data_IF_441420000436
#
_entry.id   IF_441420000436
#
_cell.length_a   1.000
_cell.length_b   1.000
_cell.length_c   1.000
_cell.angle_alpha   90.00
_cell.angle_beta   90.00
_cell.angle_gamma   90.00
#
_symmetry.space_group_name_H-M   'P 1'
#
loop_
_entity.id
_entity.type
_entity.pdbx_description
1 polymer ?
#
# COMPACT_ATOMS: atom_id res chain seq x y z
N UNK A 1 3.17 10.68 -14.36
CA UNK A 1 3.22 9.98 -13.54
C UNK A 1 2.70 10.47 -12.29
N UNK A 2 3.18 9.30 -11.44
CA UNK A 2 2.32 9.87 -10.08
C UNK A 2 2.79 11.33 -8.87
N UNK A 3 4.12 11.36 -9.98
CA UNK A 3 5.07 12.19 -8.82
C UNK A 3 4.27 13.77 -9.71
N UNK A 4 4.40 13.47 -10.68
CA UNK A 4 3.63 14.78 -11.65
C UNK A 4 2.22 15.08 -10.94
N UNK A 5 1.40 14.17 -10.60
CA UNK A 5 -0.25 14.21 -10.22
C UNK A 5 -0.11 15.05 -9.05
N UNK A 6 0.99 14.57 -8.13
CA UNK A 6 0.95 14.92 -6.80
C UNK A 6 1.64 16.53 -7.02
N UNK A 7 2.44 16.47 -7.52
CA UNK A 7 2.76 17.76 -7.83
C UNK A 7 2.17 18.86 -7.84
N UNK A 8 1.10 18.92 -9.02
CA UNK A 8 0.07 19.74 -9.53
C UNK A 8 -1.14 19.62 -8.92
N UNK A 9 -1.45 18.80 -7.50
CA UNK A 9 -2.26 18.86 -7.04
C UNK A 9 -1.74 19.75 -5.75
N UNK A 10 -0.38 19.94 -5.42
CA UNK A 10 -0.01 20.59 -4.70
C UNK A 10 0.20 22.44 -4.86
N UNK A 11 0.22 22.61 -6.31
CA UNK A 11 0.48 23.88 -6.85
C UNK A 11 -1.30 24.31 -7.11
N UNK A 12 -2.06 23.51 -6.87
CA UNK A 12 -3.70 24.12 -7.37
C UNK A 12 -4.07 23.42 -9.10
N UNK A 13 -3.03 22.88 -9.47
CA UNK A 13 -3.11 22.81 -10.96
C UNK A 13 -4.29 21.46 -10.89
N UNK A 14 -4.82 20.99 -10.16
CA UNK A 14 -5.67 19.68 -10.16
C UNK A 14 -6.63 19.98 -8.63
N UNK A 15 -7.61 19.30 -8.84
CA UNK A 15 -8.48 19.36 -7.30
C UNK A 15 -8.62 18.17 -6.48
N UNK A 16 -8.43 17.44 -7.38
CA UNK A 16 -7.81 15.78 -7.01
C UNK A 16 -7.53 14.67 -8.11
N UNK A 17 -6.38 13.69 -7.59
CA UNK A 17 -5.91 12.51 -8.30
C UNK A 17 -6.39 11.48 -8.13
N UNK A 18 -6.59 10.83 -9.07
CA UNK A 18 -6.12 9.33 -9.16
C UNK A 18 -5.42 8.40 -9.10
N UNK A 19 -4.93 7.33 -7.45
CA UNK A 19 -3.67 7.59 -8.03
C UNK A 19 -3.88 6.05 -6.88
N UNK A 20 -2.79 5.01 -6.96
CA UNK A 20 -2.73 3.98 -6.26
C UNK A 20 -3.05 4.38 -4.80
N UNK A 21 -2.94 3.37 -4.13
CA UNK A 21 -3.56 4.06 -2.31
C UNK A 21 -2.40 3.36 -2.04
N UNK A 22 -1.64 2.44 -2.58
CA UNK A 22 0.19 2.00 -1.76
C UNK A 22 0.78 3.70 -1.82
N UNK A 23 0.59 3.86 -3.11
CA UNK A 23 1.37 5.25 -3.44
C UNK A 23 0.47 6.45 -2.28
N UNK A 24 -0.70 7.03 -2.92
CA UNK A 24 -1.09 7.67 -2.46
C UNK A 24 -0.71 7.41 -0.39
N UNK A 25 -0.79 6.16 0.41
CA UNK A 25 -0.38 6.13 1.40
C UNK A 25 0.69 6.07 2.37
N UNK A 26 1.83 6.28 1.07
CA UNK A 26 2.91 6.57 1.41
C UNK A 26 3.07 7.82 1.61
N UNK A 27 2.35 9.18 0.16
CA UNK A 27 2.46 10.54 0.34
C UNK A 27 1.91 10.92 1.37
N UNK A 28 0.75 10.37 2.36
CA UNK A 28 0.14 11.03 2.99
C UNK A 28 0.83 10.50 4.27
N UNK A 29 1.85 9.64 4.40
CA UNK A 29 2.53 9.06 5.83
C UNK A 29 3.85 10.17 5.90
N UNK A 30 4.16 10.68 4.54
CA UNK A 30 5.29 11.65 4.57
C UNK A 30 4.72 12.93 4.89
N UNK A 31 3.40 13.29 4.56
CA UNK A 31 2.76 14.59 4.30
C UNK A 31 1.73 14.97 5.28
N UNK A 32 1.54 14.69 6.61
CA UNK A 32 0.78 14.08 7.15
C UNK A 32 -0.37 15.45 7.63
N UNK A 33 -1.40 15.71 7.50
CA UNK A 33 -2.71 16.55 7.13
C UNK A 33 -2.68 17.24 6.04
N UNK A 34 -1.81 16.87 4.72
CA UNK A 34 -2.03 17.68 3.78
C UNK A 34 -2.97 17.31 2.38
N UNK A 35 -3.12 15.63 2.73
CA UNK A 35 -4.23 15.22 1.87
C UNK A 35 -5.06 14.27 2.63
N UNK A 36 -5.91 14.12 2.00
CA UNK A 36 -6.78 13.46 2.27
C UNK A 36 -7.78 12.08 1.33
N UNK A 37 -8.16 10.96 1.81
CA UNK A 37 -8.73 10.19 0.52
C UNK A 37 -10.42 11.07 0.66
N UNK A 38 -10.83 10.69 -0.45
CA UNK A 38 -12.32 11.28 -0.45
C UNK A 38 -12.96 9.78 0.04
N UNK A 39 -14.25 9.89 -0.01
CA UNK A 39 -14.72 8.55 0.03
C UNK A 39 -15.50 7.52 -0.41
N UNK A 40 -14.87 7.74 -1.94
CA UNK A 40 -15.58 6.69 -2.98
C UNK A 40 -14.20 6.33 -3.60
N UNK A 41 -14.25 5.01 -3.34
CA UNK A 41 -12.77 4.18 -4.45
C UNK A 41 -13.26 3.89 -6.05
N UNK A 42 -12.40 4.13 -6.62
CA UNK A 42 -12.81 3.19 -8.13
C UNK A 42 -12.25 1.90 -8.48
N UNK A 43 -11.74 1.57 -7.48
CA UNK A 43 -11.40 -0.04 -7.54
C UNK A 43 -10.64 -0.49 -6.53
N UNK A 44 -10.83 -1.76 -6.05
CA UNK A 44 -9.85 -2.29 -5.03
C UNK A 44 -8.89 -3.81 -5.19
N UNK A 45 -8.04 -3.29 -5.46
CA UNK A 45 -6.95 -4.38 -5.62
C UNK A 45 -6.22 -5.11 -4.43
N UNK A 46 -5.32 -6.22 -4.77
CA UNK A 46 -4.78 -6.94 -3.76
C UNK A 46 -3.44 -7.33 -4.69
N UNK A 47 -2.19 -6.70 -4.00
CA UNK A 47 -1.30 -6.72 -4.08
C UNK A 47 -0.74 -8.18 -3.62
N UNK A 48 0.24 -8.75 -5.00
CA UNK A 48 0.44 -10.53 -3.97
C UNK A 48 2.24 -10.75 -4.31
N UNK A 49 3.07 -11.72 -3.97
CA UNK A 49 4.53 -11.64 -4.76
C UNK A 49 4.36 -12.56 -5.52
N UNK A 50 5.10 -13.00 -6.48
CA UNK A 50 5.01 -13.90 -7.74
C UNK A 50 6.52 -14.75 -7.47
N UNK A 51 5.96 -15.90 -7.51
CA UNK A 51 7.22 -16.94 -7.84
C UNK A 51 7.29 -17.63 -9.36
N UNK A 52 9.03 -18.03 -9.72
CA UNK A 52 9.04 -18.83 -10.72
C UNK A 52 7.83 -20.04 -10.50
N UNK A 53 7.65 -20.49 -11.54
CA UNK A 53 6.69 -21.65 -11.45
C UNK A 53 7.92 -22.96 -11.34
N UNK A 54 7.62 -23.92 -10.56
CA UNK A 54 8.29 -25.03 -9.84
C UNK A 54 8.81 -24.44 -8.57
N UNK A 55 8.90 -23.35 -8.06
CA UNK A 55 9.63 -22.96 -6.80
C UNK A 55 8.49 -23.13 -5.60
N UNK A 56 7.90 -24.01 -5.68
CA UNK A 56 6.19 -24.17 -4.63
C UNK A 56 6.76 -24.05 -3.59
N UNK A 57 7.86 -24.96 -3.22
CA UNK A 57 8.43 -25.05 -1.72
C UNK A 57 9.06 -23.44 -1.15
N UNK A 58 9.21 -22.88 -1.88
CA UNK A 58 10.17 -21.29 -1.42
C UNK A 58 8.66 -20.51 -0.99
N UNK A 59 7.86 -20.70 -2.24
CA UNK A 59 5.93 -19.70 -2.02
C UNK A 59 5.50 -20.44 -1.13
N UNK A 60 5.68 -21.94 -0.42
CA UNK A 60 5.11 -21.93 0.68
C UNK A 60 5.78 -21.85 2.01
N UNK A 61 7.05 -21.48 1.83
CA UNK A 61 7.87 -21.31 3.10
C UNK A 61 7.89 -19.77 3.29
N UNK A 62 7.87 -18.92 2.30
CA UNK A 62 7.22 -17.07 1.97
C UNK A 62 5.51 -17.18 3.04
N UNK A 63 4.58 -17.48 2.31
CA UNK A 63 3.63 -17.76 3.05
C UNK A 63 3.25 -18.00 4.43
N UNK A 64 4.24 -19.04 4.89
CA UNK A 64 4.32 -19.56 6.01
C UNK A 64 4.67 -18.67 6.87
N UNK A 65 5.86 -17.74 6.37
CA UNK A 65 6.36 -16.87 7.57
C UNK A 65 5.30 -15.26 7.07
N UNK A 66 5.04 -15.75 6.06
CA UNK A 66 3.78 -14.03 6.04
C UNK A 66 2.72 -14.47 7.37
N UNK A 67 1.80 -15.08 7.23
CA UNK A 67 0.80 -15.90 8.33
C UNK A 67 1.16 -15.62 9.75
N UNK A 68 2.72 -15.96 9.83
CA UNK A 68 3.20 -15.51 11.21
C UNK A 68 3.30 -14.34 11.80
N UNK A 69 4.07 -13.55 10.52
CA UNK A 69 4.10 -11.72 11.34
C UNK A 69 2.41 -11.46 10.99
N UNK A 70 1.75 -11.89 10.24
CA UNK A 70 0.72 -11.35 10.70
C UNK A 70 0.02 -11.50 12.23
N UNK A 71 0.17 -12.63 12.65
CA UNK A 71 -0.30 -13.13 14.12
C UNK A 71 0.38 -12.76 15.34
N UNK A 72 1.94 -12.26 14.37
CA UNK A 72 3.08 -12.12 15.86
C UNK A 72 2.54 -9.80 15.81
N UNK A 73 2.07 -9.67 14.64
CA UNK A 73 2.11 -7.90 14.43
C UNK A 73 2.96 -7.12 13.61
N UNK A 74 3.53 -8.12 12.83
CA UNK A 74 4.85 -7.52 12.29
C UNK A 74 4.40 -6.64 11.29
N UNK A 75 3.30 -7.70 10.39
CA UNK A 75 3.27 -6.68 8.84
C UNK A 75 1.94 -5.71 9.82
N UNK A 76 1.40 -5.47 10.35
CA UNK A 76 0.96 -4.08 10.59
C UNK A 76 1.80 -3.41 11.15
N UNK A 77 2.80 -3.65 11.60
CA UNK A 77 3.86 -2.80 12.27
C UNK A 77 4.33 -1.93 11.23
N UNK A 78 5.14 -3.04 10.28
CA UNK A 78 5.74 -2.21 9.27
C UNK A 78 4.49 -1.92 7.93
N UNK A 79 3.17 -1.73 8.05
CA UNK A 79 2.65 -1.42 7.02
C UNK A 79 2.04 0.16 8.05
N UNK A 80 1.83 0.43 8.90
CA UNK A 80 1.85 1.79 9.56
C UNK A 80 3.04 2.45 9.81
N UNK A 81 4.51 1.87 9.87
CA UNK A 81 5.62 2.58 9.82
C UNK A 81 5.32 3.48 8.44
N UNK A 82 4.96 2.52 7.09
CA UNK A 82 5.54 3.22 5.76
C UNK A 82 3.73 3.70 5.34
N UNK A 83 2.87 3.40 5.69
CA UNK A 83 1.47 3.73 5.67
C UNK A 83 0.43 4.49 6.21
N UNK A 84 1.13 4.46 7.24
CA UNK A 84 0.09 4.93 8.57
C UNK A 84 -1.16 4.11 8.51
N UNK A 85 -1.13 3.05 8.08
CA UNK A 85 -2.57 2.33 8.63
C UNK A 85 -2.18 0.73 8.21
N UNK A 86 -2.78 -0.42 8.45
CA UNK A 86 -2.62 -1.80 8.04
C UNK A 86 -3.34 -2.07 6.93
N UNK A 87 -2.23 -1.73 6.02
CA UNK A 87 -3.31 -2.41 4.42
C UNK A 87 -2.81 -3.99 3.94
N UNK A 88 -2.53 -4.76 4.72
CA UNK A 88 -1.96 -6.03 4.66
C UNK A 88 -3.44 -6.96 4.82
N UNK A 89 -3.70 -7.25 3.62
CA UNK A 89 -3.97 -8.75 3.14
C UNK A 89 -3.85 -10.42 3.58
N UNK A 90 -2.95 -10.58 4.25
CA UNK A 90 -2.52 -11.97 4.12
C UNK A 90 -3.58 -12.83 4.87
N UNK A 91 -3.69 -13.84 4.45
CA UNK A 91 -4.90 -15.07 4.78
C UNK A 91 -4.58 -16.04 5.43
#
# INVERSE_FOLDING_TARGET
DNVKAMLDLDVNGSDFVIIDSLIAGYYMKQNEGKYRYLSESLSTDKLGVAFRKGDQKLCDAVYEKLQEMKKDGKLAEISNKWFGEDITCVE
#
